data_IF_386879832987
#
_entry.id   IF_386879832987
#
_cell.length_a   1.000
_cell.length_b   1.000
_cell.length_c   1.000
_cell.angle_alpha   90.00
_cell.angle_beta   90.00
_cell.angle_gamma   90.00
#
_symmetry.space_group_name_H-M   'P 1'
#
loop_
_entity.id
_entity.type
_entity.pdbx_description
1 polymer ?
#
# COMPACT_ATOMS: atom_id res chain seq x y z
N UNK A 1 -10.55 -9.31 26.35
CA UNK A 1 -9.43 -8.23 26.36
C UNK A 1 -8.82 -8.46 25.48
N UNK A 2 -8.48 -8.52 24.43
CA UNK A 2 -7.83 -9.01 22.85
C UNK A 2 -6.36 -8.80 22.97
N UNK A 3 -5.43 -10.03 23.09
CA UNK A 3 -4.08 -9.89 22.76
C UNK A 3 -3.96 -8.81 22.21
N UNK A 4 -3.50 -7.97 22.27
CA UNK A 4 -2.52 -7.01 21.39
C UNK A 4 -1.85 -7.79 19.87
N UNK A 5 -2.00 -8.77 18.92
CA UNK A 5 -0.54 -9.09 18.18
C UNK A 5 -0.36 -8.13 17.73
N UNK A 6 1.16 -8.86 17.92
CA UNK A 6 2.42 -7.78 17.71
C UNK A 6 2.80 -7.66 16.24
N UNK A 7 1.96 -6.45 15.17
CA UNK A 7 1.90 -5.97 14.25
C UNK A 7 3.40 -6.09 13.49
N UNK A 8 4.22 -6.65 12.46
CA UNK A 8 5.19 -6.49 11.76
C UNK A 8 4.87 -5.73 10.96
N UNK A 9 5.55 -4.87 10.63
CA UNK A 9 5.96 -3.87 8.50
C UNK A 9 5.22 -4.67 7.52
N UNK A 10 4.38 -4.51 6.74
CA UNK A 10 4.34 -4.65 5.22
C UNK A 10 5.27 -4.44 4.19
N UNK A 11 5.04 -4.87 2.80
CA UNK A 11 6.30 -4.30 2.02
C UNK A 11 5.11 -3.69 0.82
N UNK A 12 5.71 -2.65 0.21
CA UNK A 12 5.36 -2.48 -0.94
C UNK A 12 6.27 -2.40 -2.16
N UNK A 13 5.01 -3.39 -3.28
CA UNK A 13 5.82 -4.31 -4.44
C UNK A 13 5.22 -3.60 -5.59
N UNK A 14 5.65 -3.86 -6.55
CA UNK A 14 5.15 -3.62 -7.54
C UNK A 14 4.66 -5.23 -8.76
N UNK A 15 3.20 -4.63 -8.96
CA UNK A 15 2.82 -6.03 -10.17
C UNK A 15 3.16 -6.32 -11.22
N UNK A 16 4.01 -7.35 -11.43
CA UNK A 16 4.92 -7.65 -12.80
C UNK A 16 3.89 -7.89 -13.37
N UNK A 17 2.62 -9.39 -13.15
CA UNK A 17 2.23 -10.10 -13.92
C UNK A 17 1.66 -10.95 -13.35
N UNK A 18 0.64 -12.01 -14.15
CA UNK A 18 0.29 -12.95 -13.49
C UNK A 18 0.83 -14.30 -14.33
N UNK A 19 0.96 -15.72 -13.56
CA UNK A 19 1.79 -16.77 -14.34
C UNK A 19 0.86 -17.89 -13.44
N UNK A 20 1.31 -19.56 -13.85
CA UNK A 20 0.64 -20.69 -13.34
C UNK A 20 2.18 -21.32 -12.52
N UNK A 21 2.12 -21.53 -11.30
CA UNK A 21 3.23 -22.23 -10.65
C UNK A 21 2.45 -23.59 -10.69
N UNK A 22 3.19 -24.86 -11.25
CA UNK A 22 2.05 -25.73 -10.81
C UNK A 22 3.10 -26.54 -9.85
N UNK A 23 2.32 -27.55 -8.93
CA UNK A 23 2.47 -27.80 -7.73
C UNK A 23 2.74 -28.99 -7.55
N UNK A 24 3.54 -29.78 -6.36
CA UNK A 24 4.02 -31.36 -6.92
C UNK A 24 3.49 -32.09 -6.97
N UNK A 25 1.80 -31.64 -6.99
CA UNK A 25 0.68 -33.19 -7.00
C UNK A 25 0.15 -32.54 -8.52
N UNK A 26 0.92 -31.77 -9.31
CA UNK A 26 0.49 -31.35 -10.73
C UNK A 26 -0.91 -30.36 -10.63
N UNK A 27 -1.47 -30.12 -9.07
CA UNK A 27 -2.55 -28.93 -9.50
C UNK A 27 -1.63 -27.97 -10.14
N UNK A 28 -2.53 -27.00 -11.24
CA UNK A 28 -2.30 -25.69 -11.28
C UNK A 28 -2.62 -24.64 -10.61
N UNK A 29 -1.65 -23.80 -9.86
CA UNK A 29 -2.13 -22.62 -8.71
C UNK A 29 -1.64 -21.03 -9.96
N UNK A 30 -2.91 -20.62 -10.29
CA UNK A 30 -2.49 -19.30 -10.92
C UNK A 30 -2.15 -18.28 -9.69
N UNK A 31 -1.06 -17.49 -10.28
CA UNK A 31 -0.22 -16.72 -9.27
C UNK A 31 0.20 -15.64 -10.00
N UNK A 32 -0.18 -14.63 -8.96
CA UNK A 32 0.38 -12.74 -9.25
C UNK A 32 1.67 -12.94 -8.69
N UNK A 33 2.60 -12.38 -9.62
CA UNK A 33 3.78 -11.76 -9.17
C UNK A 33 4.26 -10.50 -9.01
N UNK A 34 4.65 -10.36 -8.06
CA UNK A 34 5.25 -8.79 -7.14
C UNK A 34 6.46 -8.69 -7.14
N UNK A 35 7.16 -7.53 -7.73
CA UNK A 35 8.58 -7.64 -7.34
C UNK A 35 8.23 -6.09 -6.38
N UNK A 36 9.68 -6.27 -5.19
CA UNK A 36 9.35 -5.50 -3.94
C UNK A 36 10.32 -4.06 -4.46
N UNK A 37 11.33 -4.26 -5.75
CA UNK A 37 11.77 -2.92 -6.23
C UNK A 37 12.65 -2.21 -5.17
N UNK A 38 13.29 -3.04 -4.54
CA UNK A 38 14.55 -2.04 -3.47
C UNK A 38 13.42 -1.25 -2.50
N UNK A 39 12.26 -2.09 -1.96
CA UNK A 39 11.90 -1.68 -0.70
C UNK A 39 12.83 -1.37 0.63
N UNK A 40 12.40 -0.46 0.84
CA UNK A 40 13.43 0.36 1.81
C UNK A 40 12.61 1.51 3.04
N UNK A 41 13.12 1.32 4.34
CA UNK A 41 12.76 2.56 5.23
C UNK A 41 13.27 3.42 5.00
N UNK A 42 12.16 4.51 4.77
CA UNK A 42 12.45 5.93 4.22
C UNK A 42 12.06 6.72 5.82
N UNK A 43 11.60 6.47 6.78
CA UNK A 43 11.19 7.22 8.06
C UNK A 43 10.58 6.00 9.07
N UNK A 44 10.20 6.51 10.44
CA UNK A 44 9.57 6.33 11.53
C UNK A 44 8.91 7.11 11.90
N UNK A 45 7.23 6.62 12.00
CA UNK A 45 6.60 7.57 13.14
C UNK A 45 6.32 7.27 14.71
N UNK A 46 6.80 7.72 15.79
CA UNK A 46 6.77 7.26 17.10
C UNK A 46 5.52 8.33 17.74
N UNK A 47 4.77 7.61 19.02
CA UNK A 47 3.96 8.13 19.55
C UNK A 47 4.45 9.48 20.27
N UNK A 48 5.94 9.42 21.22
CA UNK A 48 6.88 10.53 22.00
C UNK A 48 7.39 10.88 20.83
N UNK A 49 8.10 11.85 21.12
CA UNK A 49 8.77 12.64 20.07
C UNK A 49 10.19 12.17 19.98
N UNK A 50 10.68 10.98 19.48
CA UNK A 50 12.48 10.58 19.02
C UNK A 50 12.74 11.77 18.41
N UNK A 51 14.34 11.83 18.21
CA UNK A 51 15.00 12.64 17.33
C UNK A 51 14.94 11.26 15.91
N UNK A 52 14.95 11.90 15.22
CA UNK A 52 14.81 11.56 13.79
C UNK A 52 16.71 10.91 13.75
N UNK A 53 16.79 9.25 13.70
CA UNK A 53 17.68 8.93 13.35
C UNK A 53 17.93 8.42 11.84
N UNK A 54 18.78 9.26 11.30
CA UNK A 54 19.49 8.63 9.68
C UNK A 54 19.90 7.53 9.88
N UNK A 55 19.94 6.73 8.06
CA UNK A 55 20.52 5.62 7.60
C UNK A 55 21.19 5.14 8.71
N UNK A 56 22.48 5.98 9.07
CA UNK A 56 23.73 5.71 9.42
C UNK A 56 23.57 5.57 10.79
N UNK A 57 22.28 5.75 11.83
CA UNK A 57 21.79 6.19 13.28
C UNK A 57 22.02 7.40 13.71
N UNK A 58 22.71 8.39 12.94
CA UNK A 58 23.46 9.60 13.37
C UNK A 58 21.81 10.24 13.45
N UNK A 59 21.57 10.65 14.71
CA UNK A 59 20.99 12.22 14.85
C UNK A 59 21.08 13.38 14.26
N UNK A 60 19.86 12.86 12.98
CA UNK A 60 19.95 14.88 11.76
C UNK A 60 19.30 15.76 12.77
N UNK A 61 19.53 16.99 13.25
CA UNK A 61 19.30 18.11 13.31
C UNK A 61 18.45 18.43 12.17
N UNK A 62 17.51 18.90 12.89
CA UNK A 62 16.35 20.26 11.74
C UNK A 62 17.17 21.21 11.62
N UNK A 63 18.03 21.70 10.57
CA UNK A 63 18.66 23.12 10.18
C UNK A 63 17.39 23.56 9.88
N UNK A 64 16.69 24.45 10.15
CA UNK A 64 15.78 25.71 10.10
C UNK A 64 16.47 26.92 8.71
N UNK A 65 15.67 26.42 7.67
CA UNK A 65 16.48 27.38 6.55
C UNK A 65 15.42 28.89 7.14
N UNK A 66 17.19 29.70 7.04
CA UNK A 66 16.91 30.91 7.30
C UNK A 66 16.55 31.95 6.05
N UNK A 67 15.60 31.95 5.95
CA UNK A 67 14.32 32.71 5.26
C UNK A 67 15.42 34.61 5.64
N UNK A 68 15.04 35.27 4.88
CA UNK A 68 15.27 36.78 5.17
C UNK A 68 14.02 37.62 5.47
N UNK A 69 12.71 36.45 6.08
CA UNK A 69 11.85 37.34 6.13
C UNK A 69 11.56 36.18 7.91
N UNK A 70 12.20 35.38 8.30
CA UNK A 70 12.42 34.41 9.20
C UNK A 70 13.48 35.11 10.12
N UNK A 71 14.60 35.56 9.84
CA UNK A 71 15.18 36.04 10.41
C UNK A 71 14.73 37.29 11.70
N UNK A 72 13.33 37.96 11.85
CA UNK A 72 12.77 38.64 12.20
C UNK A 72 11.69 38.06 13.37
N UNK A 73 11.66 36.52 13.36
CA UNK A 73 11.06 36.06 14.54
C UNK A 73 12.07 35.34 15.08
N UNK A 74 12.07 35.35 16.64
CA UNK A 74 13.05 34.81 17.90
C UNK A 74 12.55 33.48 17.19
N UNK A 75 13.53 32.56 17.21
CA UNK A 75 13.22 31.01 17.49
C UNK A 75 12.09 30.72 18.10
N UNK A 76 11.03 30.41 18.05
CA UNK A 76 10.39 29.08 18.74
C UNK A 76 10.77 28.22 18.61
N UNK A 77 11.68 27.16 19.98
CA UNK A 77 11.85 26.05 20.08
C UNK A 77 10.72 25.58 19.77
N UNK A 78 9.92 24.84 18.45
CA UNK A 78 8.83 24.14 18.49
C UNK A 78 8.94 22.60 19.30
N UNK A 79 8.75 22.53 20.81
CA UNK A 79 8.88 21.18 20.80
C UNK A 79 8.37 20.37 20.04
N UNK A 80 9.22 19.06 19.76
CA UNK A 80 9.09 18.21 19.27
C UNK A 80 7.74 17.63 19.40
N UNK A 81 6.70 17.69 18.64
CA UNK A 81 5.72 16.90 19.51
C UNK A 81 5.62 15.75 18.18
N UNK A 82 5.03 14.24 18.85
CA UNK A 82 5.42 12.77 18.38
C UNK A 82 4.18 12.98 17.53
N UNK A 83 4.40 12.06 16.74
CA UNK A 83 3.07 11.86 15.67
C UNK A 83 2.06 10.86 16.15
N UNK A 84 1.95 10.90 17.37
CA UNK A 84 0.73 10.14 18.27
C UNK A 84 0.26 8.43 17.72
N UNK A 85 1.59 8.23 16.60
CA UNK A 85 1.11 7.01 16.32
C UNK A 85 2.35 5.99 16.41
N UNK A 86 2.65 4.59 16.27
CA UNK A 86 3.78 4.03 15.57
C UNK A 86 3.41 3.66 14.43
N UNK A 87 4.05 3.76 13.28
CA UNK A 87 4.47 3.44 12.04
C UNK A 87 5.69 3.55 11.08
N UNK A 88 5.96 2.72 10.50
CA UNK A 88 7.20 2.63 10.05
C UNK A 88 7.00 3.31 7.96
N UNK A 89 7.69 3.97 7.49
CA UNK A 89 7.67 4.38 6.08
C UNK A 89 8.55 4.11 5.47
N UNK A 90 7.96 3.45 4.28
CA UNK A 90 8.69 2.49 3.23
C UNK A 90 8.77 2.81 2.13
N UNK A 91 9.51 3.39 1.18
CA UNK A 91 9.42 3.22 -0.01
C UNK A 91 10.45 2.06 -1.05
N UNK A 92 9.80 1.89 -2.13
CA UNK A 92 10.09 1.20 -3.30
C UNK A 92 9.87 1.73 -4.49
N UNK A 93 10.53 1.16 -5.77
CA UNK A 93 11.03 1.95 -6.99
C UNK A 93 12.38 2.64 -6.70
N UNK A 94 12.81 2.83 -8.18
CA UNK A 94 13.85 4.14 -7.71
C UNK A 94 13.04 5.66 -8.60
N UNK A 95 12.88 6.88 -8.29
CA UNK A 95 12.98 7.83 -8.92
C UNK A 95 14.32 8.72 -9.02
N UNK A 96 13.83 9.74 -10.58
CA UNK A 96 14.74 10.46 -10.41
C UNK A 96 14.82 11.70 -9.45
N UNK A 97 15.60 12.19 -9.15
CA UNK A 97 15.55 13.28 -8.47
C UNK A 97 15.12 14.29 -8.52
N UNK A 98 15.24 14.91 -9.94
CA UNK A 98 14.52 16.04 -10.67
C UNK A 98 13.00 15.76 -11.00
N UNK A 99 12.40 15.01 -10.99
CA UNK A 99 10.70 14.69 -10.97
C UNK A 99 10.56 14.66 -9.73
N UNK A 100 11.27 14.75 -8.48
CA UNK A 100 10.39 14.98 -7.34
C UNK A 100 10.62 16.02 -6.72
N UNK A 101 9.45 16.14 -5.87
CA UNK A 101 9.42 17.79 -5.71
C UNK A 101 10.84 17.96 -4.20
N UNK A 102 11.06 19.26 -3.84
CA UNK A 102 11.68 19.75 -3.42
C UNK A 102 11.44 19.70 -2.01
N UNK A 103 10.63 19.12 -1.31
CA UNK A 103 10.07 18.65 -0.14
C UNK A 103 10.34 17.15 0.07
N UNK A 104 10.04 16.44 -0.68
CA UNK A 104 10.12 14.81 -0.78
C UNK A 104 11.60 15.05 -0.87
N UNK A 105 12.62 15.35 -1.89
CA UNK A 105 14.09 15.52 -1.91
C UNK A 105 14.75 15.79 -0.48
N UNK A 106 14.50 16.91 0.30
CA UNK A 106 14.90 17.07 1.91
C UNK A 106 14.34 16.19 2.37
N UNK A 107 13.23 15.20 2.10
CA UNK A 107 13.12 13.88 3.41
C UNK A 107 13.94 12.51 3.37
N UNK A 108 14.22 12.43 2.02
CA UNK A 108 15.06 11.21 1.52
C UNK A 108 16.57 11.94 1.84
N UNK A 109 17.12 13.08 1.72
CA UNK A 109 18.15 13.82 2.10
C UNK A 109 18.54 13.42 3.56
N UNK A 110 17.73 13.68 4.97
CA UNK A 110 17.68 13.43 5.91
C UNK A 110 18.07 12.37 6.03
N UNK A 111 17.05 11.43 5.76
CA UNK A 111 16.81 9.78 5.71
C UNK A 111 18.39 8.93 4.78
N UNK A 112 19.04 9.90 4.13
CA UNK A 112 20.09 9.57 3.39
C UNK A 112 19.71 8.09 2.72
N UNK A 113 18.76 8.16 1.74
CA UNK A 113 18.28 7.26 1.05
C UNK A 113 17.88 8.15 -0.26
N UNK A 114 18.20 6.80 -1.61
CA UNK A 114 17.73 7.41 -2.31
C UNK A 114 16.65 7.87 -2.78
N UNK A 115 15.73 8.93 -3.58
CA UNK A 115 14.32 9.00 -3.80
C UNK A 115 14.04 8.00 -5.08
N UNK A 116 12.88 7.57 -3.41
CA UNK A 116 11.70 6.43 -4.09
C UNK A 116 10.82 6.98 -5.14
N UNK A 117 10.05 5.98 -5.77
CA UNK A 117 8.93 6.42 -6.99
C UNK A 117 7.67 6.06 -5.64
N UNK A 118 7.46 5.48 -4.72
CA UNK A 118 6.23 4.94 -4.09
C UNK A 118 6.83 5.19 -2.33
N UNK A 119 5.80 5.79 -1.76
CA UNK A 119 6.53 6.46 -0.09
C UNK A 119 4.99 5.79 0.51
N UNK A 120 4.89 4.80 1.18
CA UNK A 120 4.05 3.74 2.01
C UNK A 120 4.19 4.26 3.56
N UNK A 121 2.91 4.34 4.36
CA UNK A 121 3.33 4.00 5.76
C UNK A 121 2.28 2.76 6.22
N UNK A 122 3.17 2.07 7.41
CA UNK A 122 3.07 0.41 7.69
C UNK A 122 2.46 1.00 9.39
N UNK A 123 1.72 0.72 9.75
CA UNK A 123 1.01 0.87 11.56
C UNK A 123 1.68 -0.90 12.09
N UNK A 124 2.59 -0.27 12.55
CA UNK A 124 3.47 -1.96 13.68
C UNK A 124 3.19 -1.51 15.17
N UNK A 125 3.78 -2.71 15.36
CA UNK A 125 3.98 -2.66 17.51
C UNK A 125 5.54 -1.80 17.31
N UNK A 126 5.43 -1.36 18.86
CA UNK A 126 6.74 -0.68 19.03
C UNK A 126 7.47 -1.77 18.76
N UNK A 127 7.84 -2.84 18.99
CA UNK A 127 9.04 -3.81 19.16
C UNK A 127 9.25 -3.96 17.50
N UNK A 128 8.74 -3.49 16.75
CA UNK A 128 8.61 -3.89 15.27
C UNK A 128 8.94 -2.96 14.72
N UNK A 129 9.48 -1.94 14.88
CA UNK A 129 10.12 -0.52 14.32
C UNK A 129 11.63 -1.20 13.54
N UNK A 130 11.54 -0.76 12.71
CA UNK A 130 12.95 -0.56 12.05
C UNK A 130 13.53 -0.13 11.67
N UNK A 131 15.43 0.14 11.53
CA UNK A 131 15.93 1.09 11.34
C UNK A 131 16.19 2.18 9.58
N UNK A 132 15.64 3.15 9.80
CA UNK A 132 15.97 4.16 8.85
C UNK A 132 17.12 3.78 7.97
N UNK A 133 16.75 3.25 6.43
CA UNK A 133 17.77 2.78 5.70
C UNK A 133 17.38 1.56 5.49
N UNK A 134 17.05 0.93 6.73
CA UNK A 134 16.99 -1.00 6.35
C UNK A 134 16.45 -0.90 5.11
N UNK A 135 16.67 -2.12 4.15
CA UNK A 135 16.24 -2.90 2.78
C UNK A 135 15.44 -4.12 3.28
N UNK A 136 13.99 -4.20 3.08
CA UNK A 136 13.28 -5.23 3.28
C UNK A 136 13.60 -6.28 2.28
N UNK A 137 13.93 -7.65 2.18
CA UNK A 137 13.80 -8.56 1.77
C UNK A 137 12.41 -8.94 1.48
N UNK A 138 12.21 -10.23 0.02
CA UNK A 138 11.76 -10.79 -0.13
C UNK A 138 11.32 -11.85 1.15
N UNK A 139 12.19 -12.42 1.38
CA UNK A 139 12.28 -13.65 2.86
C UNK A 139 11.45 -12.80 3.81
N UNK A 140 10.88 -11.50 3.88
CA UNK A 140 10.03 -11.28 5.49
C UNK A 140 9.01 -11.67 5.59
N UNK A 141 8.57 -13.04 3.92
CA UNK A 141 7.00 -13.57 4.29
C UNK A 141 7.44 -14.86 3.83
N UNK A 142 7.06 -16.17 4.47
CA UNK A 142 7.46 -17.21 4.60
C UNK A 142 6.25 -17.92 2.91
N UNK A 143 6.74 -18.97 2.24
CA UNK A 143 6.02 -19.70 1.41
C UNK A 143 4.45 -20.66 2.73
N UNK A 144 3.29 -20.28 2.09
CA UNK A 144 2.17 -21.03 2.81
C UNK A 144 1.70 -20.16 3.48
N UNK A 145 2.22 -18.73 3.82
CA UNK A 145 1.67 -17.39 5.04
C UNK A 145 0.59 -17.04 3.96
N UNK A 146 -0.71 -16.11 4.67
CA UNK A 146 -1.43 -15.51 4.02
C UNK A 146 -1.53 -13.97 4.34
N UNK A 147 -1.64 -13.62 3.56
CA UNK A 147 -1.30 -12.53 3.20
C UNK A 147 -2.35 -11.43 2.61
N UNK A 148 -2.52 -10.07 3.20
CA UNK A 148 -3.73 -9.33 2.76
C UNK A 148 -2.54 -8.14 1.71
N UNK A 149 -3.32 -7.94 0.12
CA UNK A 149 -2.91 -7.07 -0.41
C UNK A 149 -3.67 -6.15 -1.03
N UNK A 150 -3.37 -4.91 -0.52
CA UNK A 150 -4.48 -3.35 -1.20
C UNK A 150 -3.77 -2.82 -2.32
N UNK A 151 -4.21 -2.66 -2.82
CA UNK A 151 -3.84 -1.12 -4.54
C UNK A 151 -4.85 -0.70 -4.76
N UNK A 152 -4.60 -0.11 -5.68
CA UNK A 152 -5.67 0.88 -6.33
C UNK A 152 -6.22 -0.10 -7.70
N UNK A 153 -7.72 -0.16 -8.08
CA UNK A 153 -8.40 -0.88 -8.61
C UNK A 153 -8.27 -0.07 -10.18
N UNK A 154 -8.21 -0.91 -11.49
CA UNK A 154 -8.36 -0.90 -12.66
C UNK A 154 -9.38 0.17 -12.90
N UNK A 155 -9.01 1.89 -13.28
CA UNK A 155 -10.31 2.49 -13.50
C UNK A 155 -11.02 1.45 -14.78
N UNK A 156 -12.44 1.80 -14.79
CA UNK A 156 -13.52 1.72 -15.82
C UNK A 156 -13.59 2.72 -16.15
N UNK A 157 -13.82 4.27 -15.86
CA UNK A 157 -14.42 5.36 -16.33
C UNK A 157 -15.54 5.59 -15.57
N UNK A 158 -16.28 6.57 -16.38
CA UNK A 158 -18.00 6.59 -16.22
C UNK A 158 -18.76 5.16 -16.90
N UNK A 159 -18.81 4.38 -15.70
CA UNK A 159 -19.87 3.10 -15.91
C UNK A 159 -21.55 3.35 -15.59
N UNK A 160 -22.04 2.69 -16.42
CA UNK A 160 -23.79 2.75 -16.39
C UNK A 160 -23.90 1.66 -15.53
N UNK A 161 -25.14 1.81 -15.12
CA UNK A 161 -25.27 0.79 -13.98
C UNK A 161 -25.65 -0.34 -13.51
N UNK A 162 -25.91 -1.34 -15.05
CA UNK A 162 -25.33 -2.51 -15.29
C UNK A 162 -23.72 -2.55 -14.94
N UNK A 163 -23.25 -2.32 -15.72
CA UNK A 163 -21.53 -2.46 -15.46
C UNK A 163 -21.26 -2.05 -13.78
N UNK A 164 -21.57 -1.28 -13.39
CA UNK A 164 -20.95 -0.78 -11.71
C UNK A 164 -21.92 -1.65 -10.55
N UNK A 165 -23.44 -1.71 -10.83
CA UNK A 165 -24.12 -2.32 -10.09
C UNK A 165 -24.77 -3.69 -10.00
N UNK A 166 -24.09 -4.83 -11.32
CA UNK A 166 -25.10 -5.61 -11.86
C UNK A 166 -26.38 -5.28 -11.84
N UNK A 167 -27.07 -4.40 -12.30
CA UNK A 167 -28.50 -4.02 -12.59
C UNK A 167 -28.69 -5.35 -14.11
N UNK A 168 -29.88 -5.98 -14.04
CA UNK A 168 -30.45 -6.87 -14.92
C UNK A 168 -30.40 -6.32 -16.46
N UNK A 169 -31.35 -4.85 -16.18
CA UNK A 169 -31.55 -4.50 -17.36
C UNK A 169 -33.09 -4.25 -18.03
N UNK A 170 -33.42 -4.37 -18.74
CA UNK A 170 -35.41 -4.26 -19.36
C UNK A 170 -35.28 -5.34 -20.27
N UNK A 171 -36.19 -5.97 -21.19
CA UNK A 171 -36.76 -6.39 -22.50
C UNK A 171 -35.68 -5.96 -23.65
N UNK A 172 -35.64 -6.87 -23.99
CA UNK A 172 -35.15 -6.29 -25.51
C UNK A 172 -35.89 -6.24 -26.53
N UNK A 173 -36.86 -7.01 -26.94
CA UNK A 173 -37.60 -7.16 -28.02
C UNK A 173 -39.55 -6.68 -28.01
N UNK A 174 -39.44 -6.67 -26.16
CA UNK A 174 -40.68 -6.87 -26.54
C UNK A 174 -41.39 -5.45 -25.84
N UNK A 175 -41.93 -4.60 -26.88
CA UNK A 175 -42.15 -3.57 -26.76
C UNK A 175 -41.15 -1.82 -26.31
N UNK A 176 -40.13 -2.79 -25.56
CA UNK A 176 -39.44 -1.58 -24.93
C UNK A 176 -38.82 -0.49 -26.00
N UNK A 177 -38.80 0.97 -25.41
CA UNK A 177 -38.34 2.02 -26.25
C UNK A 177 -37.13 2.44 -26.05
N UNK A 178 -35.89 2.25 -26.64
CA UNK A 178 -34.79 2.94 -25.75
C UNK A 178 -34.51 2.33 -24.91
N UNK A 179 -34.58 1.78 -23.66
CA UNK A 179 -34.47 2.02 -21.93
C UNK A 179 -33.92 0.54 -21.61
N UNK A 180 -33.58 -0.02 -23.19
CA UNK A 180 -32.80 -1.21 -22.76
C UNK A 180 -32.12 -1.85 -21.49
N UNK A 181 -31.18 -0.59 -21.35
CA UNK A 181 -29.79 -0.88 -20.17
C UNK A 181 -30.00 0.40 -19.37
N UNK A 182 -31.10 1.30 -19.23
CA UNK A 182 -31.67 1.95 -17.92
C UNK A 182 -31.72 1.66 -16.51
N UNK A 183 -31.63 2.91 -15.50
CA UNK A 183 -31.44 1.56 -14.42
C UNK A 183 -33.15 1.91 -13.71
N UNK A 184 -34.06 1.97 -14.53
CA UNK A 184 -34.92 2.18 -14.00
C UNK A 184 -35.47 2.71 -12.73
N UNK A 185 -36.70 2.52 -12.02
CA UNK A 185 -36.98 3.59 -10.99
C UNK A 185 -36.25 4.17 -10.42
N UNK A 186 -36.22 4.92 -9.81
CA UNK A 186 -35.09 5.75 -8.51
C UNK A 186 -35.92 6.05 -7.23
N UNK A 187 -37.07 5.60 -7.06
CA UNK A 187 -38.12 6.54 -5.70
C UNK A 187 -39.51 6.18 -6.17
N UNK A 188 -39.69 6.29 -5.06
CA UNK A 188 -41.09 6.31 -4.84
C UNK A 188 -41.73 7.36 -5.36
N UNK A 189 -43.39 7.36 -5.53
CA UNK A 189 -44.32 8.85 -5.60
C UNK A 189 -44.27 10.00 -4.68
N UNK A 190 -45.20 10.04 -4.24
CA UNK A 190 -44.97 11.45 -3.18
C UNK A 190 -44.52 11.46 -1.57
N UNK A 191 -44.56 10.62 -0.83
CA UNK A 191 -43.65 10.42 -0.04
C UNK A 191 -42.78 9.32 -0.55
N UNK A 192 -41.14 9.45 0.00
CA UNK A 192 -40.89 10.31 0.37
C UNK A 192 -40.22 12.00 -0.23
N UNK A 193 -40.72 11.72 -1.87
CA UNK A 193 -40.33 12.98 -2.36
C UNK A 193 -39.43 13.38 -2.87
N UNK A 194 -38.07 12.03 -2.49
CA UNK A 194 -37.20 12.31 -3.02
C UNK A 194 -36.03 11.04 -3.36
N UNK A 195 -35.46 11.06 -3.74
CA UNK A 195 -34.04 10.33 -3.76
C UNK A 195 -33.28 10.13 -2.35
N UNK A 196 -33.49 8.68 -2.04
CA UNK A 196 -32.57 8.36 -0.86
C UNK A 196 -30.81 8.54 -0.95
N UNK A 197 -30.10 9.05 -0.39
CA UNK A 197 -28.68 9.19 -0.35
C UNK A 197 -28.38 7.83 -0.53
N UNK A 198 -27.35 7.33 -1.24
CA UNK A 198 -26.57 6.50 -1.23
C UNK A 198 -27.55 5.28 -2.60
N UNK A 199 -28.27 6.00 -3.38
CA UNK A 199 -28.92 4.76 -4.32
C UNK A 199 -27.99 4.46 -5.33
N UNK A 200 -28.21 3.45 -5.60
CA UNK A 200 -27.21 2.75 -6.50
C UNK A 200 -27.01 3.67 -8.08
N UNK A 201 -26.52 3.97 -8.46
CA UNK A 201 -26.58 4.89 -9.93
C UNK A 201 -25.19 4.45 -11.09
N UNK A 202 -25.49 5.14 -12.22
CA UNK A 202 -24.66 5.39 -12.72
C UNK A 202 -22.90 6.27 -12.42
N UNK A 203 -21.92 6.45 -12.73
CA UNK A 203 -20.43 6.94 -12.10
C UNK A 203 -19.49 6.42 -12.55
N UNK A 204 -18.38 7.25 -11.64
CA UNK A 204 -17.19 6.50 -11.90
C UNK A 204 -17.12 4.99 -11.14
N UNK A 205 -16.44 4.17 -12.37
CA UNK A 205 -16.00 2.81 -11.28
C UNK A 205 -14.99 1.95 -11.31
N UNK A 206 -13.90 1.88 -9.94
CA UNK A 206 -12.71 1.30 -10.25
C UNK A 206 -11.86 2.61 -9.55
N UNK A 207 -10.63 2.58 -10.16
CA UNK A 207 -9.68 3.61 -9.39
C UNK A 207 -9.80 4.38 -7.88
N UNK A 208 -10.35 3.02 -7.16
CA UNK A 208 -10.41 2.77 -5.49
C UNK A 208 -9.71 2.35 -5.24
N UNK A 209 -8.95 2.46 -3.77
CA UNK A 209 -8.44 1.25 -3.07
C UNK A 209 -9.33 0.38 -2.66
N UNK A 210 -8.92 -1.36 -2.29
CA UNK A 210 -9.27 -2.01 -2.69
C UNK A 210 -8.05 -3.36 -2.07
N UNK A 211 -9.03 -4.07 -1.14
CA UNK A 211 -8.17 -4.91 -0.50
C UNK A 211 -8.52 -5.91 -0.79
N UNK A 212 -7.68 -7.39 -1.15
CA UNK A 212 -7.96 -8.76 -1.12
C UNK A 212 -7.21 -9.44 0.26
N UNK A 213 -8.08 -10.18 0.83
CA UNK A 213 -7.78 -10.68 1.68
C UNK A 213 -7.08 -12.19 1.86
N UNK A 214 -6.37 -12.77 2.72
CA UNK A 214 -6.36 -14.08 2.57
C UNK A 214 -5.81 -14.64 1.66
N UNK A 215 -4.78 -14.25 0.77
CA UNK A 215 -4.06 -14.23 -0.09
C UNK A 215 -3.21 -15.59 0.17
N UNK A 216 -3.01 -16.55 -0.26
CA UNK A 216 -1.85 -17.38 -0.10
C UNK A 216 -0.30 -17.30 -0.44
N UNK A 217 0.76 -17.48 -0.17
CA UNK A 217 2.56 -17.02 -0.74
C UNK A 217 2.52 -18.07 -1.26
N UNK A 218 2.91 -18.50 -2.62
CA UNK A 218 2.93 -19.64 -2.80
C UNK A 218 4.42 -20.47 -3.00
N UNK A 219 5.42 -19.17 -3.44
CA UNK A 219 7.19 -18.98 -3.37
C UNK A 219 7.18 -18.03 -3.31
N UNK A 220 8.60 -17.53 -2.94
CA UNK A 220 9.67 -16.36 -2.77
C UNK A 220 10.58 -16.27 -3.27
N UNK A 221 10.76 -15.34 -4.03
CA UNK A 221 12.57 -15.73 -4.67
C UNK A 221 13.45 -14.42 -3.88
N UNK A 222 14.46 -14.39 -2.99
CA UNK A 222 15.10 -13.44 -2.34
C UNK A 222 15.99 -12.61 -3.86
N UNK A 223 16.81 -13.61 -4.40
CA UNK A 223 17.99 -13.59 -4.83
C UNK A 223 16.91 -12.15 -6.16
N UNK A 224 15.95 -12.46 -6.85
CA UNK A 224 15.15 -11.45 -7.51
C UNK A 224 13.97 -10.40 -6.99
N UNK A 225 14.25 -10.76 -5.55
CA UNK A 225 13.05 -10.29 -4.53
C UNK A 225 11.68 -10.15 -5.28
N UNK A 226 11.21 -11.28 -5.48
CA UNK A 226 9.83 -11.77 -5.96
C UNK A 226 9.19 -12.64 -5.25
N UNK A 227 7.87 -12.33 -5.02
CA UNK A 227 6.79 -12.64 -4.33
C UNK A 227 5.69 -13.19 -5.16
N UNK A 228 5.21 -14.54 -5.04
CA UNK A 228 4.40 -15.38 -6.13
C UNK A 228 2.94 -15.35 -4.89
N UNK A 229 1.74 -14.50 -5.67
CA UNK A 229 0.85 -14.52 -4.46
C UNK A 229 -0.14 -15.45 -5.46
N UNK A 230 -1.27 -16.57 -4.65
CA UNK A 230 -2.21 -17.06 -5.42
C UNK A 230 -3.40 -16.22 -5.22
N UNK A 231 -3.67 -16.17 -6.64
CA UNK A 231 -4.98 -15.54 -6.82
C UNK A 231 -4.87 -14.19 -7.59
N UNK A 232 -5.95 -13.52 -7.62
CA UNK A 232 -5.41 -12.09 -8.64
C UNK A 232 -5.24 -10.60 -7.49
N UNK A 233 -4.66 -10.21 -7.40
CA UNK A 233 -4.27 -8.60 -7.25
C UNK A 233 -4.63 -7.44 -7.51
N UNK A 234 -5.38 -6.29 -6.65
CA UNK A 234 -5.76 -5.45 -7.73
C UNK A 234 -4.65 -4.43 -8.20
N UNK A 235 -5.89 -3.73 -9.18
CA UNK A 235 -4.37 -2.89 -10.25
C UNK A 235 -3.85 -3.35 -11.43
N UNK A 236 -3.82 -2.89 -12.55
CA UNK A 236 -3.19 -3.52 -13.83
C UNK A 236 -1.13 -3.90 -13.36
N UNK A 237 -0.91 -4.10 -14.66
CA UNK A 237 0.50 -4.68 -14.37
C UNK A 237 1.15 -3.10 -14.61
N UNK A 238 2.10 -3.72 -13.76
CA UNK A 238 3.21 -2.20 -13.33
C UNK A 238 2.59 -1.08 -12.63
N UNK A 239 1.82 -1.57 -11.63
CA UNK A 239 1.08 -0.98 -10.75
C UNK A 239 1.18 -1.18 -9.39
N UNK A 240 1.74 -0.12 -8.28
CA UNK A 240 2.12 -0.63 -7.17
C UNK A 240 1.34 -1.05 -5.90
N UNK A 241 1.01 -1.80 -5.06
CA UNK A 241 0.58 -2.46 -4.46
C UNK A 241 1.33 -2.77 -2.98
N UNK A 242 0.08 -2.64 -1.97
CA UNK A 242 0.72 -3.04 -0.55
C UNK A 242 0.53 -4.54 0.29
N UNK A 243 1.62 -5.13 0.41
CA UNK A 243 1.25 -6.34 1.29
C UNK A 243 1.99 -6.05 2.30
N UNK A 244 0.56 -6.71 3.19
CA UNK A 244 0.47 -6.83 5.00
C UNK A 244 0.06 -8.67 5.47
N UNK A 245 0.67 -8.57 6.76
CA UNK A 245 0.13 -10.13 7.43
C UNK A 245 -0.97 -10.17 6.88
N UNK A 246 -2.32 -11.32 6.96
CA UNK A 246 -3.67 -11.51 6.57
C UNK A 246 -3.98 -10.95 8.16
N UNK A 247 -4.80 -9.71 8.13
CA UNK A 247 -5.56 -9.53 9.82
C UNK A 247 -6.37 -10.37 10.37
N UNK A 248 -6.76 -11.56 9.56
CA UNK A 248 -7.80 -12.44 10.07
C UNK A 248 -7.52 -13.96 10.08
N UNK A 249 -5.69 -13.93 9.56
CA UNK A 249 -5.26 -14.95 10.44
C UNK A 249 -4.36 -15.28 10.98
N UNK A 250 -3.95 -15.96 11.25
CA UNK A 250 -2.58 -16.29 12.61
C UNK A 250 -1.05 -16.22 11.96
N UNK A 251 -0.07 -15.55 11.90
CA UNK A 251 0.94 -15.32 11.51
C UNK A 251 1.85 -16.61 11.78
N UNK A 252 2.30 -16.95 10.67
CA UNK A 252 3.44 -18.66 10.99
C UNK A 252 3.93 -18.25 11.99
N UNK A 253 4.62 -19.30 12.57
CA UNK A 253 5.55 -19.41 13.58
C UNK A 253 6.74 -19.12 12.86
N UNK A 254 7.29 -19.22 12.09
CA UNK A 254 8.41 -19.26 11.14
C UNK A 254 8.85 -17.67 10.49
N UNK A 255 7.92 -16.86 10.39
CA UNK A 255 8.07 -15.73 9.93
C UNK A 255 8.84 -15.14 10.71
N UNK A 256 10.04 -14.21 10.18
CA UNK A 256 10.90 -13.09 10.61
C UNK A 256 10.56 -11.81 11.46
N UNK A 257 10.59 -11.89 12.84
CA UNK A 257 9.96 -10.72 13.24
C UNK A 257 11.77 -9.77 13.17
N UNK A 258 11.56 -8.57 13.71
CA UNK A 258 10.61 -7.32 13.21
C UNK A 258 10.77 -7.37 11.66
N UNK A 259 11.54 -7.61 10.55
CA UNK A 259 11.46 -7.67 9.55
C UNK A 259 12.78 -8.79 9.03
N UNK A 260 12.89 -9.89 7.40
CA UNK A 260 13.87 -9.73 6.97
C UNK A 260 14.76 -9.19 6.14
N UNK A 261 15.90 -8.52 6.66
CA UNK A 261 16.54 -6.94 6.06
C UNK A 261 17.75 -8.16 5.15
N UNK A 262 17.82 -7.35 3.99
CA UNK A 262 19.09 -7.54 3.45
C UNK A 262 20.00 -6.39 3.93
N UNK A 263 20.90 -6.16 4.62
CA UNK A 263 22.16 -5.56 5.27
C UNK A 263 22.04 -4.66 3.48
N UNK A 264 22.02 -3.34 3.85
CA UNK A 264 22.82 -2.77 2.37
C UNK A 264 24.21 -2.62 2.32
N UNK A 265 24.98 -3.90 1.47
CA UNK A 265 26.01 -3.80 0.85
C UNK A 265 26.69 -2.73 0.83
N UNK A 266 27.11 -1.99 1.63
CA UNK A 266 28.09 -0.54 1.43
C UNK A 266 28.18 -0.04 -0.17
N UNK A 267 27.81 0.51 -0.50
CA UNK A 267 28.01 1.52 -1.75
C UNK A 267 29.52 2.12 -1.79
N UNK A 268 30.37 0.80 -2.14
CA UNK A 268 32.05 1.24 -2.66
C UNK A 268 31.61 2.49 -4.06
#
# INVERSE_FOLDING_TARGET
MSKEVSKRTGVVARKVGMMRVFADDGAHVPCTVLNLEGCQVVGRRTVAAEEFKDATGAAVPLKLKKSRKNAKKENQTREAKGDGYTAVTLGAGKAKAKNRSQAERGQFARAKVEPKEIVREFRVSADNLLPVGAVISAEHFVPGQKVDVAGISIGKGFAGAMKRWNFGGLRATHGVSVSHRSHGSTGQRQDPGKVFKGKKMAGHLGDERVSVQNLQIVRVDAERGLLFVKGAVPGAEGSWVEVRDAAKSALPKEAPKPAATRQAAAAE
#
